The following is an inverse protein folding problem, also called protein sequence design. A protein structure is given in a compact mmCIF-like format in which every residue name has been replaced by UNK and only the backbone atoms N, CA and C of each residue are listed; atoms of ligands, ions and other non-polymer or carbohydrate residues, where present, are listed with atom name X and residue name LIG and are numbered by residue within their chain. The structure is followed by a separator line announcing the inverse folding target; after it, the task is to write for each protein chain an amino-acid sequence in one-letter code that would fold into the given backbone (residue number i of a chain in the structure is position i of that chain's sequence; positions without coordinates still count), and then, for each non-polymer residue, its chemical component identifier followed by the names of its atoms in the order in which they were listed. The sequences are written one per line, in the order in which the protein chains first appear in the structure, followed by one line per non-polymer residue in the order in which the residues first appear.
data_IF_528388589488
#
_entry.id   IF_528388589488
#
_cell.length_a   1.000
_cell.length_b   1.000
_cell.length_c   1.000
_cell.angle_alpha   90.00
_cell.angle_beta   90.00
_cell.angle_gamma   90.00
#
_symmetry.space_group_name_H-M   'P 1'
#
loop_
_entity.id
_entity.type
_entity.pdbx_description
1 polymer ?
#
# COMPACT_ATOMS: atom_id res chain seq x y z
N UNK A 1 5.60 32.86 -17.54
CA UNK A 1 6.07 31.92 -16.81
C UNK A 1 7.38 32.26 -17.66
N UNK A 2 8.66 31.82 -17.05
CA UNK A 2 9.70 32.34 -17.95
C UNK A 2 10.12 31.36 -18.77
N UNK A 3 10.93 31.19 -19.80
CA UNK A 3 11.31 30.50 -20.71
C UNK A 3 12.29 29.38 -19.73
N UNK A 4 13.20 29.62 -19.11
CA UNK A 4 13.68 28.21 -18.26
C UNK A 4 12.86 27.78 -17.72
N UNK A 5 11.81 27.87 -17.50
CA UNK A 5 11.02 26.90 -16.33
C UNK A 5 10.03 26.04 -17.28
N UNK A 6 9.99 26.61 -18.67
CA UNK A 6 9.12 25.47 -19.54
C UNK A 6 10.31 24.88 -19.97
N UNK A 7 11.38 24.63 -20.17
CA UNK A 7 11.78 23.87 -19.91
C UNK A 7 12.96 22.77 -19.26
N UNK A 8 12.52 23.45 -17.87
CA UNK A 8 12.65 21.96 -16.90
C UNK A 8 11.52 21.61 -17.05
N UNK A 9 10.37 22.02 -16.99
CA UNK A 9 8.90 20.97 -17.22
C UNK A 9 9.09 19.82 -18.11
N UNK A 10 9.46 20.38 -18.87
CA UNK A 10 9.57 19.57 -20.43
C UNK A 10 10.36 18.49 -20.22
N UNK A 11 11.55 18.91 -19.64
CA UNK A 11 12.92 17.96 -19.47
C UNK A 11 12.36 16.67 -18.38
N UNK A 12 11.47 17.03 -17.13
CA UNK A 12 11.17 16.64 -16.14
C UNK A 12 10.28 15.41 -16.83
N UNK A 13 9.21 15.84 -17.89
CA UNK A 13 8.25 14.91 -18.55
C UNK A 13 8.66 13.69 -18.85
N UNK A 14 9.96 14.42 -19.97
CA UNK A 14 10.68 12.95 -20.57
C UNK A 14 10.93 12.10 -19.56
N UNK A 15 11.68 12.35 -18.44
CA UNK A 15 12.19 11.80 -17.54
C UNK A 15 11.01 10.28 -17.05
N UNK A 16 10.43 11.15 -16.61
CA UNK A 16 9.04 10.49 -15.88
C UNK A 16 8.30 9.45 -16.88
N UNK A 17 8.45 9.44 -17.55
CA UNK A 17 8.03 8.46 -19.24
C UNK A 17 8.74 7.21 -19.29
N UNK A 18 10.12 7.05 -18.71
CA UNK A 18 11.18 6.18 -18.95
C UNK A 18 10.75 4.88 -17.96
N UNK A 19 9.88 5.06 -16.91
CA UNK A 19 10.21 3.98 -15.69
C UNK A 19 9.25 2.82 -16.23
N UNK A 20 8.82 2.41 -17.19
CA UNK A 20 7.85 1.48 -17.67
C UNK A 20 8.41 0.72 -18.97
N UNK A 21 9.53 0.75 -18.94
CA UNK A 21 9.91 -0.43 -20.12
C UNK A 21 11.14 -1.16 -19.26
N UNK A 22 11.24 -1.37 -18.12
CA UNK A 22 11.62 -2.01 -16.85
C UNK A 22 11.34 -3.62 -16.34
N UNK A 23 10.18 -3.65 -16.72
CA UNK A 23 9.96 -5.01 -16.19
C UNK A 23 9.44 -6.24 -17.41
N UNK A 24 10.70 -7.62 -17.64
CA UNK A 24 10.63 -8.26 -18.01
C UNK A 24 9.44 -9.03 -18.53
N UNK A 25 8.89 -9.61 -19.70
CA UNK A 25 7.52 -10.23 -19.31
C UNK A 25 7.32 -10.99 -18.27
N UNK A 26 8.61 -11.73 -18.18
CA UNK A 26 8.20 -13.01 -17.36
C UNK A 26 8.04 -12.57 -15.62
N UNK A 27 8.36 -10.93 -15.34
CA UNK A 27 8.01 -10.33 -14.48
C UNK A 27 6.59 -10.14 -14.28
N UNK A 28 6.02 -9.58 -14.89
CA UNK A 28 4.57 -9.31 -14.98
C UNK A 28 3.67 -10.06 -14.69
N UNK A 29 3.64 -11.38 -15.42
CA UNK A 29 3.04 -12.80 -14.88
C UNK A 29 3.12 -13.65 -13.72
N UNK A 30 4.46 -12.81 -13.23
CA UNK A 30 4.71 -12.96 -11.43
C UNK A 30 4.50 -12.28 -10.55
N UNK A 31 4.39 -10.70 -10.86
CA UNK A 31 3.51 -9.96 -10.42
C UNK A 31 1.86 -10.07 -10.12
N UNK A 32 1.66 -10.47 -11.42
CA UNK A 32 0.30 -11.17 -11.33
C UNK A 32 -0.36 -11.85 -10.33
N UNK A 33 0.06 -13.02 -10.59
CA UNK A 33 -0.03 -14.16 -9.58
C UNK A 33 0.36 -13.72 -7.91
N UNK A 34 1.20 -12.60 -7.75
CA UNK A 34 1.67 -12.42 -6.09
C UNK A 34 0.14 -11.57 -5.84
N UNK A 35 -0.11 -10.77 -7.26
CA UNK A 35 -0.98 -9.51 -6.50
C UNK A 35 -2.63 -10.72 -6.22
N UNK A 36 -3.19 -11.31 -7.07
CA UNK A 36 -4.08 -12.69 -7.04
C UNK A 36 -3.60 -13.36 -5.29
N UNK A 37 -2.32 -13.77 -5.09
CA UNK A 37 -2.50 -14.33 -3.81
C UNK A 37 -2.53 -13.32 -2.67
N UNK A 38 -1.75 -12.08 -3.11
CA UNK A 38 -2.27 -11.28 -2.09
C UNK A 38 -3.69 -10.91 -1.57
N UNK A 39 -4.54 -10.75 -3.02
CA UNK A 39 -5.73 -10.24 -2.69
C UNK A 39 -6.83 -11.58 -2.01
N UNK A 40 -6.33 -12.53 -2.06
CA UNK A 40 -6.84 -13.86 -1.27
C UNK A 40 -6.85 -13.76 0.11
N UNK A 41 -5.21 -13.93 0.34
CA UNK A 41 -4.73 -13.32 1.71
C UNK A 41 -5.64 -12.13 2.19
N UNK A 42 -5.58 -10.80 1.56
CA UNK A 42 -6.11 -10.48 2.19
C UNK A 42 -7.42 -10.11 3.01
N UNK A 43 -8.54 -11.07 1.52
CA UNK A 43 -9.89 -11.01 2.09
C UNK A 43 -9.60 -11.47 3.25
N UNK A 44 -9.11 -13.31 3.12
CA UNK A 44 -9.08 -14.20 4.19
C UNK A 44 -8.81 -13.64 5.81
N UNK A 45 -7.87 -13.16 5.85
CA UNK A 45 -7.31 -11.61 6.63
C UNK A 45 -8.02 -11.09 7.53
N UNK A 46 -9.01 -9.86 6.42
CA UNK A 46 -10.01 -9.06 6.68
C UNK A 46 -11.19 -10.08 7.06
N UNK A 47 -11.50 -11.38 6.78
CA UNK A 47 -12.94 -11.67 7.08
C UNK A 47 -12.57 -12.23 8.76
N UNK A 48 -11.22 -13.02 8.77
CA UNK A 48 -11.27 -13.32 10.45
C UNK A 48 -10.91 -12.34 11.25
N UNK A 49 -10.27 -11.00 11.10
CA UNK A 49 -9.58 -10.52 11.80
C UNK A 49 -9.97 -9.11 11.65
N UNK A 50 -10.87 -8.44 10.62
CA UNK A 50 -11.31 -7.48 10.18
C UNK A 50 -9.77 -6.12 9.72
N UNK A 51 -9.13 -6.95 9.51
CA UNK A 51 -7.53 -6.37 8.82
C UNK A 51 -6.86 -7.17 7.77
N UNK A 52 -6.69 -6.52 7.17
CA UNK A 52 -5.82 -7.26 5.94
C UNK A 52 -3.93 -7.06 5.87
N UNK A 53 -3.23 -7.99 5.84
CA UNK A 53 -2.33 -8.68 5.65
C UNK A 53 -1.09 -7.67 5.57
N UNK A 54 -1.67 -6.46 4.87
CA UNK A 54 -1.20 -4.96 5.33
C UNK A 54 -1.14 -4.35 6.24
N UNK A 55 -2.39 -4.54 7.19
CA UNK A 55 -2.45 -3.74 8.39
C UNK A 55 -1.89 -4.80 9.51
N UNK A 56 -1.70 -5.85 9.15
CA UNK A 56 -1.49 -6.57 10.26
C UNK A 56 0.12 -6.06 10.63
N UNK A 57 1.03 -6.19 8.61
CA UNK A 57 2.59 -5.89 9.23
C UNK A 57 2.79 -4.39 9.16
N UNK A 58 1.39 -3.38 8.66
CA UNK A 58 1.65 -2.22 9.64
C UNK A 58 1.53 -1.96 11.09
N UNK A 59 0.85 -3.02 11.39
CA UNK A 59 0.44 -2.72 13.47
C UNK A 59 2.16 -3.61 14.04
N UNK A 60 2.63 -4.40 13.26
CA UNK A 60 4.20 -4.79 14.42
C UNK A 60 4.95 -3.90 13.69
N UNK A 61 4.77 -3.31 12.63
CA UNK A 61 6.41 -2.30 12.34
C UNK A 61 6.12 -1.22 12.95
N UNK A 62 4.65 -0.47 13.70
CA UNK A 62 4.57 0.83 14.09
C UNK A 62 4.33 0.16 15.83
N UNK A 63 4.38 -1.17 15.91
CA UNK A 63 3.58 -1.32 17.58
C UNK A 63 2.46 -0.64 17.95
N UNK A 64 1.35 -0.68 17.27
CA UNK A 64 0.09 -0.02 17.24
C UNK A 64 -0.79 -0.63 17.03
N UNK A 65 -1.71 -0.66 16.69
CA UNK A 65 -3.33 -1.38 15.88
C UNK A 65 -3.58 -0.45 15.11
N UNK A 66 -3.00 -1.02 13.73
CA UNK A 66 -3.13 -0.22 12.36
C UNK A 66 -4.42 -0.74 12.20
N UNK A 67 -5.14 0.19 10.88
CA UNK A 67 -5.86 -0.65 9.85
C UNK A 67 -6.44 0.48 9.26
N UNK A 68 -5.79 0.30 7.91
CA UNK A 68 -5.99 1.59 6.92
C UNK A 68 -7.72 1.85 6.73
N UNK A 69 -8.57 0.80 6.69
CA UNK A 69 -9.74 1.04 6.44
C UNK A 69 -10.83 2.05 7.54
N UNK A 70 -10.25 2.42 8.67
CA UNK A 70 -10.89 3.39 9.67
C UNK A 70 -10.62 5.01 8.87
N UNK A 71 -9.86 4.76 8.04
CA UNK A 71 -9.86 6.48 7.27
C UNK A 71 -11.43 6.39 6.68
N UNK A 72 -11.86 5.58 5.87
CA UNK A 72 -13.28 5.47 5.73
C UNK A 72 -14.53 6.29 6.75
N UNK A 73 -14.20 5.81 8.34
CA UNK A 73 -15.12 6.44 9.16
C UNK A 73 -13.98 7.66 9.93
N UNK A 74 -13.56 8.04 9.03
CA UNK A 74 -12.57 9.58 10.30
C UNK A 74 -11.97 9.31 11.21
N UNK A 75 -11.28 8.16 11.45
CA UNK A 75 -10.58 7.14 12.54
C UNK A 75 -9.37 7.68 12.13
N UNK A 76 -8.44 7.47 13.52
CA UNK A 76 -6.88 8.09 13.23
C UNK A 76 -6.52 5.89 12.05
N UNK A 77 -5.43 6.31 11.59
CA UNK A 77 -5.11 4.65 11.02
C UNK A 77 -4.62 3.74 12.38
N UNK A 78 -3.86 4.08 13.03
CA UNK A 78 -3.42 3.29 14.03
C UNK A 78 -3.72 4.40 15.36
N UNK A 79 -4.18 3.34 15.87
CA UNK A 79 -4.37 3.79 17.61
C UNK A 79 -3.53 2.78 18.39
N UNK A 80 -3.66 3.34 20.04
CA UNK A 80 -2.77 2.63 20.63
C UNK A 80 -3.63 1.04 20.87
N UNK A 81 -2.86 -0.33 21.13
CA UNK A 81 -2.87 -1.00 21.31
C UNK A 81 -3.74 -1.64 22.27
N UNK A 82 -5.33 -1.30 22.23
CA UNK A 82 -6.13 -1.71 23.88
C UNK A 82 -6.03 -2.99 24.01
N UNK A 83 -5.27 -3.05 25.54
CA UNK A 83 -5.03 -4.97 25.81
C UNK A 83 -5.99 -5.53 25.94
N UNK A 84 -7.50 -4.60 26.36
CA UNK A 84 -8.47 -5.57 26.59
C UNK A 84 -9.43 -5.97 25.02
N UNK A 85 -8.53 -5.20 24.33
CA UNK A 85 -9.04 -6.12 22.55
C UNK A 85 -8.20 -7.31 22.41
N UNK A 86 -7.24 -7.89 23.01
CA UNK A 86 -6.66 -9.19 23.26
C UNK A 86 -7.44 -10.21 24.10
N UNK A 87 -8.88 -10.14 23.97
CA UNK A 87 -9.25 -11.32 24.79
C UNK A 87 -9.45 -12.48 23.93
N UNK A 88 -8.46 -13.46 23.78
CA UNK A 88 -8.64 -14.67 23.85
C UNK A 88 -8.37 -15.27 25.48
#
# INVERSE_FOLDING_TARGET
MNIKNKIIIISAFITLSGCSTLVPSGTQTAFKYLGIAKGAGDVASYSQTGKTLNDHFMSAAIGKDCKLGRVLIKQPICIQVDPSSHKY
#
